data_IF_547083797630
#
_entry.id   IF_547083797630
#
_cell.length_a   1.000
_cell.length_b   1.000
_cell.length_c   1.000
_cell.angle_alpha   90.00
_cell.angle_beta   90.00
_cell.angle_gamma   90.00
#
_symmetry.space_group_name_H-M   'P 1'
#
loop_
_entity.id
_entity.type
_entity.pdbx_description
1 polymer ?
#
# COMPACT_ATOMS: atom_id res chain seq x y z
N UNK A 1 26.08 -11.02 -12.09
CA UNK A 1 25.76 -9.90 -12.61
C UNK A 1 26.16 -9.96 -14.72
N UNK A 2 26.55 -10.50 -14.76
CA UNK A 2 27.05 -11.20 -17.00
C UNK A 2 25.33 -11.52 -16.60
N UNK A 3 24.77 -10.93 -18.11
CA UNK A 3 23.57 -10.99 -18.51
C UNK A 3 22.48 -10.41 -18.01
N UNK A 4 22.87 -9.36 -16.64
CA UNK A 4 21.69 -8.55 -16.11
C UNK A 4 22.04 -7.08 -16.66
N UNK A 5 21.50 -6.40 -17.67
CA UNK A 5 21.30 -5.18 -18.19
C UNK A 5 20.06 -4.71 -16.79
N UNK A 6 20.96 -3.90 -16.57
CA UNK A 6 20.18 -2.66 -15.84
C UNK A 6 19.58 -1.80 -16.47
N UNK A 7 19.84 -1.00 -17.82
CA UNK A 7 19.43 -0.26 -18.78
C UNK A 7 17.98 -0.97 -19.27
N UNK A 8 17.83 -1.83 -19.48
CA UNK A 8 16.65 -2.85 -19.85
C UNK A 8 15.60 -2.12 -18.60
N UNK A 9 15.59 -1.91 -17.39
CA UNK A 9 14.53 -2.20 -16.40
C UNK A 9 14.13 -0.55 -16.14
N UNK A 10 15.51 0.93 -16.70
CA UNK A 10 15.26 2.23 -16.54
C UNK A 10 13.88 2.88 -16.49
N UNK A 11 13.49 3.15 -15.71
CA UNK A 11 12.18 4.06 -16.06
C UNK A 11 12.53 5.56 -16.63
N UNK A 12 12.03 5.87 -18.20
CA UNK A 12 11.68 6.95 -18.30
C UNK A 12 11.82 7.82 -17.59
N UNK A 13 12.53 9.66 -17.52
CA UNK A 13 12.34 10.91 -16.75
C UNK A 13 10.68 11.19 -17.38
N UNK A 14 9.80 12.23 -16.88
CA UNK A 14 8.65 12.83 -17.61
C UNK A 14 9.08 13.53 -19.28
N UNK A 15 10.43 13.74 -19.60
CA UNK A 15 10.63 14.20 -20.54
C UNK A 15 11.36 13.27 -21.78
N UNK A 16 10.92 11.82 -21.10
CA UNK A 16 11.66 10.49 -22.05
C UNK A 16 12.74 10.04 -22.00
N UNK A 17 13.97 10.72 -20.96
CA UNK A 17 15.73 10.23 -21.02
C UNK A 17 15.05 9.38 -20.34
N UNK A 18 16.35 7.92 -20.84
CA UNK A 18 16.57 7.03 -19.24
C UNK A 18 16.86 8.05 -17.96
N UNK A 19 16.45 7.59 -17.05
CA UNK A 19 16.65 8.14 -15.79
C UNK A 19 17.79 7.07 -15.04
N UNK A 20 19.21 7.55 -15.38
CA UNK A 20 20.67 6.76 -15.12
C UNK A 20 20.41 5.60 -15.50
N UNK A 21 21.57 5.37 -16.10
CA UNK A 21 21.98 3.98 -16.59
C UNK A 21 23.44 3.93 -16.30
N UNK A 22 23.76 3.64 -15.01
CA UNK A 22 24.96 3.16 -14.53
C UNK A 22 25.32 1.75 -14.74
N UNK A 23 26.50 1.31 -15.13
CA UNK A 23 27.18 -0.30 -15.08
C UNK A 23 27.84 -0.30 -13.67
N UNK A 24 28.18 -1.83 -13.28
CA UNK A 24 29.07 -1.66 -12.19
C UNK A 24 30.19 -1.96 -13.13
N UNK A 25 31.29 -1.09 -12.37
CA UNK A 25 32.78 -1.21 -13.06
C UNK A 25 33.73 -2.69 -12.50
N UNK A 26 34.62 -2.56 -12.53
CA UNK A 26 35.95 -2.85 -12.28
C UNK A 26 36.34 -2.57 -10.82
N UNK A 27 35.73 -0.65 -10.91
CA UNK A 27 36.55 -0.40 -9.53
C UNK A 27 35.64 -0.29 -8.48
N UNK A 28 34.33 -0.28 -8.78
CA UNK A 28 32.70 -0.71 -7.88
C UNK A 28 33.58 -1.84 -7.38
N UNK A 29 33.26 -2.66 -7.82
CA UNK A 29 33.79 -4.03 -7.18
C UNK A 29 35.14 -4.16 -6.49
N UNK A 30 36.42 -3.81 -7.13
CA UNK A 30 37.47 -3.06 -6.18
C UNK A 30 37.14 -2.68 -4.92
N UNK A 31 36.42 -1.39 -4.82
CA UNK A 31 35.92 -1.13 -3.56
C UNK A 31 35.17 -2.02 -3.00
N UNK A 32 34.12 -2.25 -2.59
CA UNK A 32 33.40 -3.01 -2.49
C UNK A 32 33.92 -4.37 -1.64
N UNK A 33 34.78 -5.11 -2.36
CA UNK A 33 36.29 -5.76 -1.32
C UNK A 33 36.41 -5.41 -0.79
N UNK A 34 36.64 -4.63 -0.60
CA UNK A 34 37.27 -3.66 1.33
C UNK A 34 36.52 -3.56 2.37
N UNK A 35 35.26 -4.49 2.11
CA UNK A 35 33.90 -4.65 2.62
C UNK A 35 33.24 -5.84 3.32
N UNK A 36 33.23 -6.40 4.65
CA UNK A 36 32.70 -7.24 4.69
C UNK A 36 31.12 -7.02 5.07
N UNK A 37 30.03 -7.45 4.34
CA UNK A 37 28.40 -7.20 4.49
C UNK A 37 27.79 -8.15 5.29
N UNK A 38 28.17 -8.90 6.74
CA UNK A 38 27.10 -10.22 7.22
C UNK A 38 25.57 -9.07 7.04
N UNK A 39 24.84 -10.30 7.27
CA UNK A 39 23.08 -9.55 6.89
C UNK A 39 22.63 -9.62 8.47
N UNK A 40 22.04 -8.58 8.65
CA UNK A 40 21.25 -8.76 9.75
C UNK A 40 19.76 -8.53 9.33
N UNK A 41 18.86 -8.99 10.10
CA UNK A 41 17.30 -9.07 9.85
C UNK A 41 16.46 -7.71 11.49
N UNK A 42 16.29 -6.79 10.67
CA UNK A 42 15.04 -6.48 12.28
C UNK A 42 13.80 -5.71 11.62
N UNK A 43 13.01 -6.97 12.52
CA UNK A 43 12.09 -6.92 12.54
C UNK A 43 11.12 -5.70 13.47
N UNK A 44 9.76 -5.13 12.96
CA UNK A 44 9.48 -4.63 13.49
C UNK A 44 7.51 -4.54 14.10
N UNK A 45 7.10 -4.20 14.74
CA UNK A 45 5.55 -4.06 14.93
C UNK A 45 4.60 -3.28 14.06
N UNK A 46 4.53 -4.02 13.20
CA UNK A 46 3.23 -3.58 11.82
C UNK A 46 2.36 -2.92 12.43
N UNK A 47 1.66 -3.33 13.28
CA UNK A 47 0.20 -2.63 13.82
C UNK A 47 0.89 -1.12 14.28
N UNK A 48 2.00 -0.69 14.57
CA UNK A 48 2.04 0.23 15.22
C UNK A 48 2.65 1.40 14.23
N UNK A 49 2.89 2.54 14.96
CA UNK A 49 3.39 3.72 13.81
C UNK A 49 4.67 3.10 13.52
N UNK A 50 4.73 3.65 12.05
CA UNK A 50 5.99 3.68 11.32
C UNK A 50 6.90 4.41 11.98
N UNK A 51 6.73 5.41 12.64
CA UNK A 51 7.64 6.34 12.90
C UNK A 51 8.13 5.40 14.86
N UNK A 52 7.63 4.52 15.07
CA UNK A 52 8.06 3.78 16.25
C UNK A 52 9.09 2.91 15.63
N UNK A 53 8.47 2.11 14.33
CA UNK A 53 9.53 1.52 13.52
C UNK A 53 10.80 1.78 13.62
N UNK A 54 10.53 3.49 13.25
CA UNK A 54 11.66 4.28 12.33
C UNK A 54 13.02 4.82 13.54
N UNK A 55 12.04 4.39 14.69
CA UNK A 55 13.14 4.59 15.85
C UNK A 55 13.83 3.59 16.31
N UNK A 56 12.94 2.07 16.47
CA UNK A 56 13.83 1.15 16.92
C UNK A 56 14.39 0.66 15.46
N UNK A 57 14.63 0.81 13.98
CA UNK A 57 15.34 0.95 13.40
C UNK A 57 16.79 1.58 13.64
N UNK A 58 16.67 2.81 13.68
CA UNK A 58 17.53 4.31 14.58
C UNK A 58 18.70 3.04 15.63
N UNK A 59 17.74 2.15 16.55
CA UNK A 59 19.05 1.54 17.98
C UNK A 59 19.48 0.34 17.24
N UNK A 60 18.31 -0.28 15.89
CA UNK A 60 18.71 -1.55 15.73
C UNK A 60 20.44 -1.29 14.76
N UNK A 61 20.25 -0.24 14.15
CA UNK A 61 21.62 0.85 13.47
C UNK A 61 22.66 0.69 14.18
N UNK A 62 22.37 1.59 15.46
CA UNK A 62 23.24 1.72 16.10
C UNK A 62 24.12 0.99 17.17
N UNK A 63 23.39 -0.27 17.46
CA UNK A 63 23.57 -2.05 17.88
C UNK A 63 24.68 -2.85 16.58
N UNK A 64 24.24 -2.39 15.57
CA UNK A 64 24.82 -3.18 14.42
C UNK A 64 26.35 -3.10 14.04
N UNK A 65 26.10 -1.36 14.22
CA UNK A 65 27.09 -0.45 14.20
C UNK A 65 28.27 -0.91 15.09
N UNK A 66 27.60 -0.94 16.42
CA UNK A 66 28.79 -1.62 18.07
C UNK A 66 29.54 -2.28 18.03
N UNK A 67 28.27 -3.66 17.11
CA UNK A 67 28.62 -4.73 17.30
C UNK A 67 29.87 -5.53 16.41
N UNK A 68 29.63 -4.54 15.13
CA UNK A 68 31.27 -4.63 14.14
C UNK A 68 32.49 -4.07 14.32
N UNK A 69 32.16 -2.76 15.32
CA UNK A 69 33.24 -2.53 15.75
C UNK A 69 34.11 -3.20 17.38
N UNK A 70 34.51 -4.21 16.29
CA UNK A 70 35.52 -5.01 17.27
C UNK A 70 36.31 -5.95 16.95
N UNK A 71 37.65 -6.26 17.54
CA UNK A 71 38.28 -7.14 17.02
C UNK A 71 39.51 -6.35 15.47
N UNK A 72 39.85 -4.82 15.47
CA UNK A 72 40.24 -4.45 14.80
C UNK A 72 39.18 -4.20 13.19
N UNK A 73 37.78 -4.59 13.49
CA UNK A 73 37.38 -4.01 12.75
C UNK A 73 36.71 -3.29 12.94
N UNK A 74 36.40 -1.95 11.36
CA UNK A 74 35.62 -0.75 11.90
C UNK A 74 34.14 -0.58 11.01
N UNK A 75 33.13 -0.33 11.12
CA UNK A 75 31.88 -0.01 10.49
C UNK A 75 31.21 1.29 11.01
N UNK A 76 30.90 2.12 9.82
CA UNK A 76 30.70 3.49 10.65
C UNK A 76 28.91 3.92 9.79
N UNK A 77 28.73 2.81 8.95
CA UNK A 77 27.88 2.87 8.35
C UNK A 77 26.83 1.49 7.51
N UNK A 78 25.85 1.99 7.71
CA UNK A 78 24.91 0.50 7.03
C UNK A 78 24.08 0.30 5.93
N UNK A 79 23.98 -0.63 5.34
CA UNK A 79 23.45 -0.27 3.98
C UNK A 79 21.87 -1.00 4.10
N UNK A 80 20.94 -0.64 4.40
CA UNK A 80 19.48 -0.90 4.44
C UNK A 80 18.84 -1.48 2.61
N UNK A 81 18.49 -2.88 3.42
CA UNK A 81 17.23 -3.35 2.06
C UNK A 81 16.03 -3.60 2.79
N UNK A 82 14.98 -2.77 2.18
CA UNK A 82 14.05 -2.93 2.70
C UNK A 82 13.01 -3.54 1.69
N UNK A 83 11.54 -4.23 2.33
CA UNK A 83 10.72 -4.99 1.74
C UNK A 83 9.38 -4.22 1.94
N UNK A 84 8.56 -3.70 1.27
CA UNK A 84 7.03 -3.44 1.42
C UNK A 84 7.02 -1.96 2.37
N UNK A 85 5.95 -1.77 2.82
CA UNK A 85 6.14 -0.52 4.27
C UNK A 85 7.68 -0.67 4.85
N UNK A 86 8.29 -1.52 4.84
CA UNK A 86 9.69 -1.63 5.11
C UNK A 86 10.35 -0.02 5.08
N UNK A 87 9.94 0.01 3.46
CA UNK A 87 10.97 1.24 2.87
C UNK A 87 10.17 2.74 3.76
N UNK A 88 8.98 2.87 4.27
CA UNK A 88 8.46 3.80 4.70
C UNK A 88 9.22 4.13 5.93
N UNK A 89 9.20 3.23 6.55
CA UNK A 89 10.39 2.72 7.88
C UNK A 89 11.48 3.40 7.56
N UNK A 90 12.41 3.07 6.49
CA UNK A 90 13.68 3.50 6.03
C UNK A 90 13.75 4.87 5.92
N UNK A 91 12.81 5.47 5.01
CA UNK A 91 12.78 6.80 5.14
C UNK A 91 12.64 7.68 5.98
N UNK A 92 11.74 7.35 7.04
CA UNK A 92 11.47 8.33 8.57
C UNK A 92 12.90 7.93 8.53
N UNK A 93 13.11 6.78 9.21
CA UNK A 93 14.60 6.37 9.99
C UNK A 93 16.06 7.60 9.30
N UNK A 94 16.23 7.76 8.22
CA UNK A 94 16.99 8.37 7.27
C UNK A 94 16.84 9.78 7.83
N UNK A 95 15.71 10.38 8.26
CA UNK A 95 14.79 11.56 8.75
C UNK A 95 15.72 11.93 10.06
N UNK A 96 15.74 10.97 11.21
CA UNK A 96 16.46 11.08 12.38
C UNK A 96 17.42 11.82 12.43
N UNK A 97 17.79 12.38 13.44
CA UNK A 97 18.96 13.10 13.28
C UNK A 97 20.06 11.95 13.55
N UNK A 98 21.32 12.52 12.99
CA UNK A 98 22.65 11.99 12.63
C UNK A 98 22.68 9.96 12.52
N UNK A 99 21.29 9.96 11.53
CA UNK A 99 20.89 8.96 10.51
C UNK A 99 20.96 8.73 9.01
N UNK A 100 20.79 10.06 8.68
CA UNK A 100 21.18 9.96 7.02
C UNK A 100 22.99 9.47 6.81
N UNK A 101 23.81 10.01 8.13
CA UNK A 101 25.27 10.00 7.81
C UNK A 101 25.67 8.27 8.26
N UNK A 102 24.79 7.76 9.14
CA UNK A 102 25.07 5.97 9.27
C UNK A 102 24.51 5.24 8.42
N UNK A 103 23.55 5.76 7.57
CA UNK A 103 23.34 5.25 6.24
C UNK A 103 23.93 5.13 5.02
N UNK A 104 25.09 4.36 4.36
CA UNK A 104 25.57 4.61 2.91
C UNK A 104 24.70 4.79 2.15
N UNK A 105 23.62 3.79 1.86
CA UNK A 105 22.41 4.07 1.13
C UNK A 105 21.38 2.84 1.37
N UNK A 106 20.63 2.69 0.73
CA UNK A 106 18.98 2.48 0.78
C UNK A 106 18.41 1.82 -0.66
N UNK A 107 18.18 0.31 -0.73
CA UNK A 107 17.61 -0.66 -1.28
C UNK A 107 16.08 -0.62 -1.09
N UNK A 108 15.17 0.12 -1.93
CA UNK A 108 13.83 0.04 -1.64
C UNK A 108 13.37 -1.02 -2.61
N UNK A 109 12.56 -2.34 -2.36
CA UNK A 109 11.85 -3.40 -3.04
C UNK A 109 10.33 -3.01 -2.48
N UNK A 110 9.36 -2.68 -3.82
CA UNK A 110 8.35 -2.72 -3.42
C UNK A 110 7.44 -1.72 -2.82
N UNK A 111 8.10 -0.63 -2.48
CA UNK A 111 7.69 0.01 -1.85
C UNK A 111 6.13 0.71 -2.14
N UNK A 112 5.01 0.84 -1.07
CA UNK A 112 4.10 1.72 -1.27
C UNK A 112 4.45 2.87 -1.10
N UNK A 113 4.87 3.97 -2.04
CA UNK A 113 5.77 5.10 -1.63
C UNK A 113 4.81 6.20 -1.30
N UNK A 114 3.51 5.97 -2.00
CA UNK A 114 2.47 7.07 -2.03
C UNK A 114 1.33 6.17 -1.42
N UNK A 115 0.92 5.04 -0.63
CA UNK A 115 -0.09 4.09 -0.71
C UNK A 115 -0.19 3.80 -1.59
N UNK A 116 -1.76 2.00 -1.20
CA UNK A 116 -2.22 1.76 -2.19
C UNK A 116 -4.10 1.91 -1.77
N UNK A 117 -4.12 1.81 -2.99
CA UNK A 117 -6.10 1.54 -2.93
C UNK A 117 -6.62 0.27 -2.35
N UNK A 118 -5.61 -0.40 -2.38
CA UNK A 118 -6.40 -1.65 -2.13
C UNK A 118 -6.87 -1.82 -0.52
N UNK A 119 -5.60 -1.16 0.45
CA UNK A 119 -6.12 -0.74 1.98
C UNK A 119 -7.57 -0.31 2.47
N UNK A 120 -7.78 0.60 0.99
CA UNK A 120 -9.77 1.15 1.43
C UNK A 120 -10.47 -0.20 0.86
N UNK A 121 -10.00 -0.72 0.27
CA UNK A 121 -10.94 -1.46 -1.04
C UNK A 121 -11.00 -2.48 0.76
N UNK A 122 -9.57 -3.14 0.92
CA UNK A 122 -9.97 -4.14 2.14
C UNK A 122 -11.05 -3.91 3.09
N UNK A 123 -10.93 -2.81 3.70
CA UNK A 123 -11.56 -2.38 4.94
C UNK A 123 -13.27 -2.13 4.41
N UNK A 124 -13.70 -2.27 3.47
CA UNK A 124 -14.77 -2.05 3.14
C UNK A 124 -15.21 -3.44 2.85
N UNK A 125 -14.83 -4.36 2.00
CA UNK A 125 -15.18 -5.27 1.65
C UNK A 125 -13.90 -7.02 2.08
N UNK A 126 -13.16 -6.47 2.28
CA UNK A 126 -12.25 -8.09 3.27
C UNK A 126 -11.25 -8.27 1.34
N UNK A 127 -10.88 -9.37 2.29
CA UNK A 127 -9.62 -9.83 1.39
C UNK A 127 -10.80 -11.02 0.51
N UNK A 128 -11.45 -11.59 0.60
CA UNK A 128 -12.50 -12.70 -0.15
C UNK A 128 -12.08 -12.55 -1.08
N UNK A 129 -12.56 -11.52 -2.01
CA UNK A 129 -12.07 -11.29 -3.17
C UNK A 129 -10.91 -11.82 -4.21
N UNK A 130 -10.24 -11.59 -3.21
CA UNK A 130 -8.68 -10.72 -3.64
C UNK A 130 -7.76 -12.45 -3.73
N UNK A 131 -7.84 -13.26 -2.68
CA UNK A 131 -7.38 -13.80 -1.76
C UNK A 131 -7.79 -15.26 -0.92
N UNK A 132 -8.36 -16.15 -1.04
CA UNK A 132 -8.47 -16.88 -0.17
C UNK A 132 -7.82 -17.29 0.79
N UNK A 133 -6.42 -17.19 0.67
CA UNK A 133 -5.36 -17.42 2.02
C UNK A 133 -5.45 -16.37 2.20
N UNK A 134 -5.35 -15.43 1.74
CA UNK A 134 -4.86 -13.81 2.99
C UNK A 134 -5.73 -13.24 3.48
N UNK A 135 -7.17 -13.65 2.93
CA UNK A 135 -8.58 -13.38 3.57
C UNK A 135 -8.65 -14.32 4.91
N UNK A 136 -8.22 -15.48 4.73
CA UNK A 136 -7.74 -16.54 6.37
C UNK A 136 -7.15 -15.44 7.64
N UNK A 137 -6.32 -14.82 7.13
CA UNK A 137 -5.02 -14.17 8.01
C UNK A 137 -5.11 -12.73 8.30
N UNK A 138 -5.72 -11.86 7.40
CA UNK A 138 -5.93 -10.61 7.81
C UNK A 138 -7.59 -10.11 8.05
N UNK A 139 -8.45 -10.72 7.61
CA UNK A 139 -9.89 -10.42 7.41
C UNK A 139 -10.83 -11.28 5.91
N UNK A 140 -11.37 -11.73 6.39
CA UNK A 140 -12.71 -12.36 4.79
C UNK A 140 -13.52 -11.07 4.07
N UNK A 141 -13.61 -10.57 5.47
CA UNK A 141 -14.54 -9.40 5.48
C UNK A 141 -14.27 -8.40 5.92
N UNK A 142 -15.15 -6.65 5.12
CA UNK A 142 -14.49 -5.41 5.76
C UNK A 142 -14.90 -5.38 6.99
N UNK A 143 -15.96 -5.94 7.96
CA UNK A 143 -16.04 -5.53 9.64
C UNK A 143 -14.95 -6.66 10.31
N UNK A 144 -14.34 -7.41 10.03
CA UNK A 144 -12.82 -8.30 10.38
C UNK A 144 -11.26 -7.31 9.89
N UNK A 145 -11.29 -6.79 9.17
CA UNK A 145 -10.24 -6.02 8.23
C UNK A 145 -10.14 -4.60 9.34
N UNK A 146 -11.13 -3.77 9.39
CA UNK A 146 -11.53 -2.78 9.79
C UNK A 146 -11.31 -3.18 11.49
N UNK A 147 -11.57 -3.55 12.50
CA UNK A 147 -11.90 -4.55 13.85
C UNK A 147 -10.03 -4.06 13.78
N UNK A 148 -9.40 -4.36 13.12
CA UNK A 148 -7.41 -4.29 13.17
C UNK A 148 -7.25 -3.08 12.53
N UNK A 149 -7.28 -2.43 11.58
CA UNK A 149 -7.20 -1.40 11.07
C UNK A 149 -7.48 -0.12 11.36
N UNK A 150 -8.66 -0.10 11.67
CA UNK A 150 -8.92 1.03 12.65
C UNK A 150 -7.91 1.79 13.90
N UNK A 151 -7.72 0.89 14.69
CA UNK A 151 -6.92 0.51 15.62
C UNK A 151 -5.28 0.43 15.23
N UNK A 152 -4.74 0.48 14.48
CA UNK A 152 -3.33 0.25 13.77
C UNK A 152 -2.69 1.34 13.13
N UNK A 153 -2.39 2.45 13.40
CA UNK A 153 -1.84 3.44 12.75
C UNK A 153 -0.84 3.20 11.79
N UNK A 154 -0.03 1.87 11.64
CA UNK A 154 0.90 1.26 10.82
C UNK A 154 0.26 0.55 9.59
N UNK A 155 -0.82 0.38 9.72
CA UNK A 155 -1.17 -0.65 8.81
C UNK A 155 -2.55 0.90 8.26
N UNK A 156 -3.36 1.53 8.95
CA UNK A 156 -3.28 3.30 8.23
C UNK A 156 -2.55 3.15 7.30
N UNK A 157 -1.27 3.54 7.41
CA UNK A 157 -0.38 4.13 6.64
C UNK A 157 0.10 3.48 5.71
N UNK A 158 -0.09 2.74 5.05
CA UNK A 158 -0.62 2.33 4.00
C UNK A 158 -1.62 2.67 2.91
N UNK A 159 -2.54 3.88 3.14
CA UNK A 159 -3.82 3.90 2.59
C UNK A 159 -3.17 5.17 1.47
N UNK A 160 -3.82 5.60 0.54
CA UNK A 160 -3.20 6.65 -0.13
C UNK A 160 -3.05 8.08 0.37
N UNK A 161 -1.69 8.41 0.20
CA UNK A 161 -1.36 9.52 0.61
C UNK A 161 -2.15 11.02 -0.18
N UNK A 162 -1.77 11.83 0.28
CA UNK A 162 -2.16 13.07 -0.77
C UNK A 162 -1.04 13.39 -1.85
N UNK A 163 -0.39 12.61 -2.15
CA UNK A 163 0.73 12.13 -3.23
C UNK A 163 0.18 11.30 -4.22
N UNK A 164 -0.90 10.35 -3.53
CA UNK A 164 -1.49 9.67 -4.69
C UNK A 164 -2.67 10.31 -5.80
N UNK A 165 -2.73 9.45 -6.99
CA UNK A 165 -3.24 9.86 -7.63
C UNK A 165 -4.43 10.47 -7.52
N UNK A 166 -5.29 11.60 -8.29
CA UNK A 166 -6.61 12.26 -7.75
C UNK A 166 -7.63 11.35 -8.20
N UNK A 167 -8.84 11.29 -7.63
CA UNK A 167 -10.24 10.98 -8.12
C UNK A 167 -9.47 9.14 -7.90
N UNK A 168 -8.89 8.93 -7.24
CA UNK A 168 -8.53 6.83 -7.11
C UNK A 168 -9.50 6.29 -6.26
N UNK A 169 -10.98 7.36 -5.89
CA UNK A 169 -12.26 6.30 -5.54
C UNK A 169 -13.23 6.94 -5.91
N UNK A 170 -13.83 5.97 -7.22
CA UNK A 170 -14.95 6.42 -7.97
C UNK A 170 -16.10 5.44 -7.60
N UNK A 171 -17.26 6.10 -7.79
CA UNK A 171 -18.68 5.86 -7.84
C UNK A 171 -19.83 5.96 -9.01
N UNK A 172 -19.94 4.96 -9.90
CA UNK A 172 -19.99 5.01 -11.12
C UNK A 172 -21.54 4.24 -11.43
N UNK A 173 -22.76 4.75 -11.93
CA UNK A 173 -24.41 4.22 -12.46
C UNK A 173 -23.73 3.31 -13.54
N UNK A 174 -24.38 2.25 -13.86
CA UNK A 174 -23.74 1.32 -14.61
C UNK A 174 -24.31 1.74 -16.22
N UNK A 175 -25.15 2.79 -16.25
CA UNK A 175 -25.44 3.30 -17.54
C UNK A 175 -24.86 4.39 -18.02
N UNK A 176 -23.95 5.04 -17.18
CA UNK A 176 -23.02 5.95 -17.63
C UNK A 176 -23.57 7.51 -17.68
N UNK A 177 -24.91 7.35 -16.86
CA UNK A 177 -25.61 8.65 -17.65
C UNK A 177 -25.36 9.91 -16.16
N UNK A 178 -24.97 8.64 -15.36
CA UNK A 178 -24.85 9.98 -13.53
C UNK A 178 -23.65 10.42 -13.64
N UNK A 179 -23.19 11.74 -13.03
CA UNK A 179 -22.39 12.43 -12.74
C UNK A 179 -21.41 11.59 -11.89
N UNK A 180 -20.64 10.74 -12.45
CA UNK A 180 -19.11 9.94 -11.62
C UNK A 180 -18.59 10.95 -9.99
N UNK A 181 -19.17 10.04 -8.98
CA UNK A 181 -18.45 10.61 -7.85
C UNK A 181 -17.02 10.64 -8.36
N UNK A 182 -15.91 11.40 -7.68
CA UNK A 182 -14.43 11.05 -7.97
C UNK A 182 -14.22 11.66 -6.65
N UNK A 183 -13.40 10.88 -5.77
CA UNK A 183 -12.66 11.57 -4.34
C UNK A 183 -11.01 10.70 -4.33
N UNK A 184 -10.28 11.38 -3.68
CA UNK A 184 -10.59 12.63 -2.69
C UNK A 184 -10.93 13.80 -3.99
N UNK A 185 -11.46 14.73 -3.58
CA UNK A 185 -11.53 16.26 -4.15
C UNK A 185 -9.81 16.86 -3.73
N UNK A 186 -9.83 16.93 -3.09
CA UNK A 186 -8.53 17.51 -1.87
C UNK A 186 -7.68 16.77 -1.13
N UNK A 187 -8.26 16.13 -0.07
CA UNK A 187 -7.30 15.72 0.59
C UNK A 187 -8.22 14.69 1.45
N UNK A 188 -7.68 13.41 1.13
CA UNK A 188 -8.33 12.09 1.24
C UNK A 188 -8.32 11.61 2.84
N UNK A 189 -7.69 12.08 3.78
CA UNK A 189 -8.02 12.34 5.01
C UNK A 189 -9.56 12.91 5.70
N UNK A 190 -9.72 13.62 4.83
CA UNK A 190 -11.43 14.21 5.48
C UNK A 190 -12.40 13.63 4.46
N UNK A 191 -11.79 13.74 3.09
CA UNK A 191 -12.98 13.31 2.14
C UNK A 191 -13.20 12.19 1.88
N UNK A 192 -12.44 10.78 2.11
CA UNK A 192 -12.83 9.42 2.70
C UNK A 192 -12.43 9.26 3.94
N UNK A 193 -11.27 8.96 4.69
CA UNK A 193 -11.05 7.83 5.75
C UNK A 193 -12.01 8.55 7.02
N UNK A 194 -11.80 9.67 7.16
CA UNK A 194 -12.97 10.50 8.16
C UNK A 194 -14.32 10.76 7.68
N UNK A 195 -14.82 10.43 6.90
CA UNK A 195 -16.17 10.72 6.01
C UNK A 195 -16.86 9.88 6.86
N UNK A 196 -17.67 10.50 7.26
CA UNK A 196 -18.74 9.72 8.79
C UNK A 196 -20.50 9.89 7.79
N UNK A 197 -20.90 10.93 7.12
CA UNK A 197 -22.12 10.66 6.16
C UNK A 197 -22.05 10.09 4.63
N UNK A 198 -21.21 8.86 4.59
CA UNK A 198 -21.17 8.73 3.33
C UNK A 198 -20.98 7.22 3.09
N UNK A 199 -21.64 6.33 2.77
CA UNK A 199 -21.75 5.05 2.96
C UNK A 199 -19.96 4.06 2.04
N UNK A 200 -19.47 5.20 1.77
CA UNK A 200 -18.25 4.88 1.25
C UNK A 200 -17.27 5.10 1.58
N UNK A 201 -17.46 5.47 2.81
CA UNK A 201 -16.31 6.58 3.69
C UNK A 201 -15.92 5.14 4.04
N UNK A 202 -14.45 5.85 5.17
CA UNK A 202 -13.48 4.22 4.90
C UNK A 202 -13.72 3.35 6.03
N UNK A 203 -14.56 3.72 6.81
CA UNK A 203 -14.87 3.21 8.21
C UNK A 203 -16.58 3.47 8.62
N UNK A 204 -17.61 2.22 8.65
CA UNK A 204 -18.41 2.11 9.39
C UNK A 204 -18.56 2.44 10.70
N UNK A 205 -19.46 3.30 11.41
CA UNK A 205 -18.35 3.75 12.94
C UNK A 205 -19.09 2.76 14.10
N UNK A 206 -20.39 1.38 13.70
CA UNK A 206 -20.52 0.48 14.21
C UNK A 206 -19.62 -0.62 14.24
N UNK A 207 -18.64 -0.44 13.29
CA UNK A 207 -17.66 -1.30 13.12
C UNK A 207 -16.67 -1.89 13.98
N UNK A 208 -16.55 -0.41 14.91
CA UNK A 208 -14.91 -0.28 15.90
C UNK A 208 -15.81 -0.65 16.72
N UNK A 209 -17.07 -1.32 17.36
CA UNK A 209 -17.50 -1.76 18.51
C UNK A 209 -17.38 -3.52 17.79
N UNK A 210 -16.10 -4.61 17.71
CA UNK A 210 -16.67 -5.78 17.10
C UNK A 210 -16.96 -6.77 17.85
N UNK A 211 -17.71 -7.57 18.08
CA UNK A 211 -18.25 -8.70 18.43
C UNK A 211 -16.62 -8.79 19.15
N UNK A 212 -16.91 -9.61 20.25
CA UNK A 212 -15.73 -9.91 21.29
C UNK A 212 -14.53 -9.15 20.85
N UNK A 213 -14.64 -8.28 21.08
CA UNK A 213 -13.33 -6.89 21.17
C UNK A 213 -13.79 -6.52 22.09
N UNK A 214 -12.59 -5.36 21.90
CA UNK A 214 -12.58 -3.91 22.99
C UNK A 214 -13.01 -2.88 22.23
N UNK A 215 -14.35 -2.00 21.86
CA UNK A 215 -14.50 -1.38 21.19
C UNK A 215 -13.76 0.13 21.64
N UNK A 216 -13.49 1.33 20.14
CA UNK A 216 -13.43 2.11 20.64
C UNK A 216 -13.73 3.09 19.89
N UNK A 217 -13.70 4.62 20.22
CA UNK A 217 -14.65 5.75 19.82
C UNK A 217 -14.07 5.99 18.46
N UNK A 218 -14.85 7.03 17.54
CA UNK A 218 -14.74 7.44 16.87
C UNK A 218 -13.72 8.35 16.55
N UNK A 219 -13.40 9.19 17.52
CA UNK A 219 -12.20 9.68 18.33
C UNK A 219 -11.02 9.15 17.93
N UNK A 220 -10.61 8.13 18.86
CA UNK A 220 -9.45 7.12 18.99
C UNK A 220 -9.44 6.80 17.71
N UNK A 221 -10.33 6.53 16.70
CA UNK A 221 -9.85 6.12 15.06
C UNK A 221 -9.40 7.37 14.38
N UNK A 222 -10.13 8.53 14.67
CA UNK A 222 -9.92 9.22 13.92
C UNK A 222 -8.32 10.17 14.15
N UNK A 223 -8.00 10.09 15.38
CA UNK A 223 -6.46 10.03 16.29
C UNK A 223 -5.46 9.17 15.30
N UNK A 224 -6.07 8.01 14.69
CA UNK A 224 -4.84 7.19 14.40
C UNK A 224 -4.74 7.78 12.78
N UNK A 225 -6.05 7.68 12.18
CA UNK A 225 -6.03 8.35 10.82
C UNK A 225 -4.97 9.85 10.60
N UNK A 226 -4.90 10.49 11.96
CA UNK A 226 -4.10 11.35 11.94
C UNK A 226 -2.59 11.69 12.10
N UNK A 227 -2.77 10.15 12.90
CA UNK A 227 -1.13 10.20 13.19
C UNK A 227 -0.14 9.28 11.84
N UNK A 228 -1.51 8.60 11.00
CA UNK A 228 -0.93 8.41 9.53
C UNK A 228 -0.63 9.59 8.83
N UNK A 229 -1.54 10.70 8.97
CA UNK A 229 -1.68 11.95 7.75
C UNK A 229 -0.14 12.70 8.38
N UNK A 230 0.06 12.68 9.97
CA UNK A 230 1.14 13.29 9.94
C UNK A 230 2.59 12.13 9.62
N UNK A 231 2.48 11.30 9.76
CA UNK A 231 4.00 10.23 9.21
C UNK A 231 3.63 10.64 7.55
N UNK A 232 2.79 10.26 6.79
CA UNK A 232 2.95 10.67 5.59
C UNK A 232 3.45 12.24 5.05
N UNK A 233 2.87 12.77 5.99
CA UNK A 233 3.37 14.50 5.58
C UNK A 233 4.86 14.45 6.16
N UNK A 234 5.35 13.93 7.01
CA UNK A 234 6.86 14.04 7.19
C UNK A 234 7.96 13.46 6.20
N UNK A 235 6.99 12.22 5.61
CA UNK A 235 8.24 11.52 4.98
C UNK A 235 8.11 11.95 3.37
N UNK A 236 6.98 12.90 3.02
CA UNK A 236 6.69 13.28 1.43
C UNK A 236 7.17 13.59 0.79
N UNK A 237 7.82 12.88 -0.38
CA UNK A 237 9.07 13.27 -1.44
C UNK A 237 10.56 13.16 -0.88
N UNK A 238 10.82 12.96 0.70
CA UNK A 238 11.63 13.08 1.21
C UNK A 238 12.60 11.30 1.27
N UNK A 239 13.63 10.99 0.60
CA UNK A 239 14.38 9.62 0.22
C UNK A 239 15.79 10.26 0.84
N UNK A 240 16.43 9.08 1.15
CA UNK A 240 18.19 9.15 1.16
C UNK A 240 19.01 9.56 0.15
N UNK A 241 19.80 10.30 0.01
CA UNK A 241 20.87 10.55 -0.88
C UNK A 241 21.31 9.24 -1.61
N UNK A 242 21.41 8.22 -1.12
CA UNK A 242 21.68 7.16 -2.06
C UNK A 242 20.80 6.19 -2.32
N UNK A 243 19.52 6.46 -3.12
CA UNK A 243 18.56 5.34 -3.03
C UNK A 243 18.15 4.69 -4.27
N UNK A 244 17.83 3.48 -3.98
CA UNK A 244 18.26 2.84 -5.37
C UNK A 244 16.40 1.83 -5.13
N UNK A 245 15.82 1.75 -6.50
CA UNK A 245 14.10 1.11 -6.57
C UNK A 245 14.26 0.07 -7.22
N UNK A 246 13.21 -0.66 -7.01
CA UNK A 246 12.59 -1.81 -7.69
C UNK A 246 11.61 -1.94 -7.06
N UNK A 247 10.26 -1.61 -8.01
CA UNK A 247 9.38 -2.22 -8.31
C UNK A 247 8.01 -3.05 -9.38
N UNK A 248 7.28 -3.42 -8.91
CA UNK A 248 6.11 -4.36 -9.90
C UNK A 248 5.44 -3.35 -11.07
N UNK A 249 5.65 -3.41 -12.08
CA UNK A 249 4.40 -2.31 -13.10
C UNK A 249 4.37 -3.95 -13.94
N UNK A 250 3.71 -4.55 -13.72
CA UNK A 250 3.24 -5.84 -14.76
C UNK A 250 1.58 -5.63 -15.11
N UNK A 251 1.19 -5.63 -16.15
CA UNK A 251 -0.07 -5.92 -16.28
C UNK A 251 -0.88 -7.16 -16.02
N UNK A 252 -0.07 -8.13 -15.83
CA UNK A 252 -0.48 -9.34 -15.61
C UNK A 252 -0.36 -9.28 -14.26
N UNK A 253 0.06 -8.78 -13.08
CA UNK A 253 0.00 -8.76 -11.69
C UNK A 253 -1.00 -7.70 -11.52
N UNK A 254 -2.49 -8.16 -11.89
CA UNK A 254 -3.81 -6.44 -11.17
C UNK A 254 -3.32 -6.58 -9.83
N UNK A 255 -3.15 -5.10 -9.79
CA UNK A 255 -3.81 -4.15 -8.75
C UNK A 255 -4.37 -2.98 -8.90
N UNK A 256 -4.89 -2.02 -7.73
CA UNK A 256 -5.71 -1.13 -7.27
C UNK A 256 -5.10 0.09 -7.79
N UNK A 257 -4.68 0.73 -9.31
CA UNK A 257 -4.76 1.90 -9.33
C UNK A 257 -5.78 2.72 -8.75
N UNK A 258 -7.47 2.26 -8.87
CA UNK A 258 -8.32 3.11 -8.74
C UNK A 258 -9.34 2.07 -7.63
N UNK A 259 -9.97 2.45 -6.85
CA UNK A 259 -10.88 1.71 -6.28
C UNK A 259 -12.55 2.24 -6.64
N UNK A 260 -13.12 1.41 -7.97
CA UNK A 260 -14.60 1.55 -8.30
C UNK A 260 -15.74 0.84 -8.35
N UNK A 261 -16.58 1.84 -7.52
CA UNK A 261 -18.40 1.15 -7.14
C UNK A 261 -18.68 1.16 -8.45
N UNK A 262 -19.55 0.37 -8.66
CA UNK A 262 -20.49 0.08 -9.86
C UNK A 262 -22.08 -0.27 -9.02
N UNK A 263 -22.69 1.38 -9.25
CA UNK A 263 -24.39 0.75 -8.99
C UNK A 263 -25.04 -0.07 -9.72
N UNK A 264 -25.48 -0.93 -9.54
CA UNK A 264 -26.09 -2.25 -10.72
C UNK A 264 -27.55 -2.16 -10.29
N UNK A 265 -28.33 -2.56 -11.08
CA UNK A 265 -29.66 -2.78 -10.62
C UNK A 265 -29.90 -4.33 -9.75
N UNK A 266 -30.16 -4.24 -8.68
CA UNK A 266 -30.94 -5.42 -8.04
C UNK A 266 -31.62 -5.84 -8.46
N UNK A 267 -32.16 -7.63 -7.08
CA UNK A 267 -33.19 -8.28 -7.32
C UNK A 267 -34.16 -7.23 -6.41
N UNK A 268 -35.21 -6.81 -7.26
CA UNK A 268 -36.20 -5.73 -6.76
C UNK A 268 -37.31 -6.35 -5.52
N UNK A 269 -37.38 -6.21 -4.32
CA UNK A 269 -38.09 -6.56 -3.41
C UNK A 269 -40.01 -5.89 -3.47
N UNK A 270 -40.06 -5.16 -4.43
CA UNK A 270 -41.24 -5.01 -4.71
C UNK A 270 -41.38 -4.03 -5.78
N UNK A 271 -42.64 -3.48 -6.28
CA UNK A 271 -42.76 -2.86 -7.42
C UNK A 271 -42.68 -1.27 -6.91
N UNK A 272 -42.56 -1.18 -6.10
CA UNK A 272 -42.29 0.91 -5.85
C UNK A 272 -41.11 1.26 -6.54
N UNK A 273 -40.84 2.45 -6.61
CA UNK A 273 -40.29 3.37 -7.44
C UNK A 273 -38.85 3.23 -6.75
N UNK A 274 -37.72 2.61 -7.19
CA UNK A 274 -36.43 2.79 -6.43
C UNK A 274 -35.82 4.14 -6.43
N UNK A 275 -34.39 4.53 -5.19
CA UNK A 275 -33.88 5.57 -5.54
C UNK A 275 -33.76 6.33 -6.58
N UNK A 276 -33.41 7.28 -6.86
CA UNK A 276 -32.38 7.51 -8.21
C UNK A 276 -30.69 7.11 -8.02
N UNK A 277 -30.42 6.40 -9.42
CA UNK A 277 -29.44 5.92 -9.13
C UNK A 277 -28.35 6.96 -9.09
N UNK A 278 -28.76 8.36 -9.33
CA UNK A 278 -27.81 9.52 -9.05
C UNK A 278 -27.54 10.14 -7.97
N UNK A 279 -28.78 9.69 -7.15
CA UNK A 279 -28.54 9.90 -5.62
C UNK A 279 -27.47 8.88 -4.69
N UNK A 280 -27.47 7.86 -5.39
CA UNK A 280 -26.61 6.86 -4.51
C UNK A 280 -25.50 7.00 -3.81
N UNK A 281 -24.78 8.10 -4.74
CA UNK A 281 -23.26 8.65 -4.00
C UNK A 281 -23.84 9.61 -2.67
N UNK A 282 -24.68 9.80 -2.40
CA UNK A 282 -24.61 10.70 -1.43
C UNK A 282 -26.11 9.89 0.07
N UNK A 283 -25.98 8.40 -0.38
CA UNK A 283 -26.57 8.12 0.83
C UNK A 283 -25.30 8.10 1.97
N UNK A 284 -25.69 7.77 3.44
CA UNK A 284 -25.31 7.64 4.46
C UNK A 284 -25.38 6.45 4.49
N UNK A 285 -24.51 5.62 5.76
CA UNK A 285 -24.43 4.45 6.02
C UNK A 285 -25.56 3.77 6.51
N UNK A 286 -26.76 4.49 6.77
CA UNK A 286 -27.70 3.66 7.33
C UNK A 286 -28.71 3.83 6.35
N UNK A 287 -28.54 4.16 5.04
CA UNK A 287 -29.31 4.04 4.05
C UNK A 287 -29.11 3.12 3.10
N UNK A 288 -27.63 1.99 3.63
CA UNK A 288 -27.04 1.09 2.95
C UNK A 288 -26.58 -0.24 3.79
N UNK A 289 -27.47 -1.24 3.00
CA UNK A 289 -27.04 -2.30 4.23
C UNK A 289 -25.65 -2.79 3.46
N UNK A 290 -24.70 -3.09 4.72
CA UNK A 290 -23.41 -3.04 4.52
C UNK A 290 -23.26 -4.27 5.33
N UNK A 291 -22.87 -5.28 5.07
CA UNK A 291 -22.52 -6.59 5.98
C UNK A 291 -20.47 -6.57 5.83
N UNK A 292 -20.30 -6.25 5.38
CA UNK A 292 -18.21 -5.92 4.62
C UNK A 292 -18.22 -6.86 3.57
N UNK A 293 -19.59 -7.36 3.04
CA UNK A 293 -19.29 -8.09 1.80
C UNK A 293 -19.29 -7.54 0.46
N UNK A 294 -19.21 -7.90 -0.70
CA UNK A 294 -19.62 -7.61 -1.68
C UNK A 294 -20.29 -8.11 -2.55
N UNK A 295 -21.45 -7.71 -3.09
CA UNK A 295 -21.85 -6.26 -3.00
C UNK A 295 -22.34 -5.91 -1.52
N UNK A 296 -22.57 -4.61 -1.40
CA UNK A 296 -23.03 -3.55 -0.42
C UNK A 296 -24.74 -3.34 -1.04
N UNK A 297 -25.77 -3.27 -0.54
CA UNK A 297 -27.11 -3.44 -0.75
C UNK A 297 -27.67 -1.94 -0.48
N UNK A 298 -28.86 -1.26 -1.24
CA UNK A 298 -29.61 -0.11 -1.07
C UNK A 298 -31.05 -0.87 -0.91
N UNK A 299 -31.90 -0.59 -0.16
CA UNK A 299 -33.22 -1.17 0.21
C UNK A 299 -33.54 -2.76 0.10
N UNK A 300 -34.80 -3.09 0.07
CA UNK A 300 -34.66 -4.91 -0.08
C UNK A 300 -34.43 -5.20 1.46
N UNK A 301 -34.25 -6.82 1.60
CA UNK A 301 -34.11 -7.92 2.76
C UNK A 301 -33.39 -9.02 2.73
N UNK A 302 -33.10 -9.85 3.38
CA UNK A 302 -32.75 -11.13 2.89
C UNK A 302 -34.67 -11.65 2.97
N UNK A 303 -34.23 -12.62 1.86
CA UNK A 303 -35.87 -13.23 1.53
C UNK A 303 -35.55 -14.28 1.60
N UNK A 304 -36.44 -15.46 1.99
CA UNK A 304 -36.67 -16.80 2.14
C UNK A 304 -37.68 -17.53 1.09
N UNK A 305 -37.48 -17.83 -0.02
CA UNK A 305 -38.59 -18.35 -0.63
C UNK A 305 -38.69 -19.97 0.12
N UNK A 306 -39.49 -20.49 0.13
CA UNK A 306 -40.44 -22.26 0.28
C UNK A 306 -39.63 -23.37 -0.60
N UNK A 307 -39.19 -24.29 -0.25
CA UNK A 307 -38.88 -25.23 -1.34
C UNK A 307 -39.85 -25.66 -1.60
N UNK A 308 -40.83 -25.84 -2.79
CA UNK A 308 -41.42 -26.39 -3.16
C UNK A 308 -41.42 -28.27 -3.88
N UNK A 309 -41.36 -28.99 -2.84
CA UNK A 309 -40.91 -30.25 -3.21
C UNK A 309 -40.29 -31.17 -2.30
N UNK A 310 -40.41 -32.62 -2.37
CA UNK A 310 -39.62 -33.65 -1.35
C UNK A 310 -38.35 -33.41 -1.51
N UNK A 311 -37.29 -32.61 -1.83
CA UNK A 311 -35.64 -32.41 -2.59
C UNK A 311 -35.45 -31.36 -2.61
N UNK A 312 -36.67 -30.30 -2.46
CA UNK A 312 -36.16 -28.67 -2.51
C UNK A 312 -35.97 -27.97 -0.93
N UNK A 313 -34.79 -27.71 -0.79
CA UNK A 313 -34.52 -27.03 0.54
C UNK A 313 -35.41 -25.43 0.31
N UNK A 314 -35.11 -24.78 1.08
CA UNK A 314 -35.54 -22.97 1.20
C UNK A 314 -34.48 -22.37 0.43
N UNK A 315 -34.82 -21.53 -0.99
CA UNK A 315 -33.89 -20.90 -1.72
C UNK A 315 -34.13 -19.34 -0.65
N UNK A 316 -32.50 -18.71 -0.33
CA UNK A 316 -32.19 -17.63 0.48
C UNK A 316 -31.37 -16.78 -0.76
N UNK A 317 -32.05 -15.45 -0.80
CA UNK A 317 -31.60 -14.63 -1.48
C UNK A 317 -31.70 -13.05 -0.52
N UNK A 318 -31.09 -12.44 -1.20
CA UNK A 318 -31.04 -10.69 -0.44
C UNK A 318 -31.64 -9.95 -1.56
N UNK A 319 -33.08 -8.92 -1.91
CA UNK A 319 -33.41 -8.30 -2.61
C UNK A 319 -32.89 -7.24 -2.33
N UNK A 320 -32.51 -6.23 -3.12
CA UNK A 320 -32.21 -5.08 -3.33
C UNK A 320 -32.83 -4.15 -4.31
N UNK A 321 -32.96 -2.57 -4.37
CA UNK A 321 -32.83 -1.66 -5.74
C UNK A 321 -31.59 -1.69 -6.39
N UNK A 322 -30.38 -1.84 -5.30
CA UNK A 322 -29.41 -1.36 -5.88
C UNK A 322 -28.45 -2.36 -5.66
N UNK A 323 -27.82 -2.91 -5.99
CA UNK A 323 -26.22 -3.50 -5.63
C UNK A 323 -25.05 -2.37 -5.94
N UNK A 324 -24.31 -2.49 -4.84
CA UNK A 324 -23.15 -1.31 -4.86
C UNK A 324 -21.92 -2.12 -5.16
N UNK A 325 -21.07 -2.67 -6.42
CA UNK A 325 -20.61 -3.47 -6.64
C UNK A 325 -19.25 -2.73 -6.29
N UNK A 326 -18.31 -3.27 -5.30
CA UNK A 326 -16.84 -3.33 -5.39
C UNK A 326 -16.36 -3.86 -6.65
N UNK A 327 -15.71 -3.04 -7.98
CA UNK A 327 -15.12 -3.96 -8.90
C UNK A 327 -13.09 -4.38 -8.81
N UNK A 328 -12.62 -5.15 -8.92
CA UNK A 328 -11.63 -5.74 -9.57
C UNK A 328 -10.50 -4.85 -9.41
N UNK A 329 -9.33 -5.16 -9.82
CA UNK A 329 -8.30 -4.47 -9.84
C UNK A 329 -8.42 -3.88 -11.75
N UNK A 330 -7.60 -2.68 -11.64
CA UNK A 330 -7.82 -1.84 -13.03
C UNK A 330 -6.30 -1.17 -13.08
N UNK A 331 -5.32 -1.63 -12.79
CA UNK A 331 -3.95 -1.39 -13.44
C UNK A 331 -3.05 -2.35 -12.92
N UNK A 332 -1.66 -2.33 -13.81
CA UNK A 332 -0.60 -3.30 -13.75
C UNK A 332 -0.01 -2.73 -12.11
N UNK A 333 0.89 -3.45 -11.69
CA UNK A 333 1.78 -3.28 -10.27
C UNK A 333 2.44 -4.86 -9.69
N UNK A 334 2.20 -5.38 -8.62
CA UNK A 334 2.78 -6.23 -7.97
C UNK A 334 1.71 -6.86 -7.82
N UNK A 335 0.30 -6.83 -7.90
CA UNK A 335 -0.80 -7.65 -6.84
C UNK A 335 -1.10 -6.88 -5.51
N UNK A 336 -0.25 -5.72 -5.13
CA UNK A 336 -0.50 -5.27 -3.52
C UNK A 336 -0.60 -4.23 -3.96
N UNK A 337 0.67 -3.37 -4.61
CA UNK A 337 1.36 -2.13 -4.83
C UNK A 337 0.98 -1.68 -6.14
N UNK A 338 0.18 -0.91 -6.86
CA UNK A 338 -0.30 -0.41 -8.17
C UNK A 338 0.98 0.25 -8.46
N UNK A 339 1.38 0.69 -9.90
CA UNK A 339 2.35 0.66 -10.80
C UNK A 339 2.77 2.48 -10.53
N UNK A 340 1.51 2.83 -10.55
CA UNK A 340 1.43 4.28 -9.85
C UNK A 340 2.26 4.87 -8.63
N UNK A 341 2.36 3.97 -7.70
CA UNK A 341 2.40 4.35 -6.36
C UNK A 341 4.39 3.98 -6.24
N UNK A 342 4.29 2.40 -7.15
CA UNK A 342 5.79 1.78 -6.76
C UNK A 342 6.71 2.98 -7.87
N UNK A 343 5.90 3.68 -8.85
CA UNK A 343 7.13 4.44 -9.97
C UNK A 343 7.21 5.75 -9.10
N UNK A 344 6.52 6.51 -7.87
CA UNK A 344 6.51 7.66 -7.12
C UNK A 344 7.50 7.94 -6.54
N UNK A 345 8.71 7.22 -6.16
CA UNK A 345 10.28 7.71 -5.78
C UNK A 345 10.79 8.74 -6.71
N UNK A 346 10.80 8.25 -8.23
CA UNK A 346 11.32 9.42 -9.03
C UNK A 346 10.33 10.49 -9.37
N UNK A 347 9.10 9.98 -9.58
CA UNK A 347 7.94 10.97 -9.98
C UNK A 347 7.99 12.59 -8.95
N UNK A 348 8.01 11.87 -7.61
CA UNK A 348 7.76 12.72 -6.90
C UNK A 348 8.45 13.53 -5.47
N UNK A 349 9.82 12.77 -5.67
CA UNK A 349 10.16 13.01 -4.97
C UNK A 349 11.05 14.58 -5.01
N UNK A 350 11.42 15.57 -3.94
CA UNK A 350 11.89 16.56 -3.96
C UNK A 350 13.14 16.60 -4.52
N UNK A 351 13.76 16.18 -4.39
CA UNK A 351 14.94 15.93 -4.82
C UNK A 351 15.25 14.81 -5.53
N UNK A 352 15.00 14.90 -7.15
CA UNK A 352 14.64 13.77 -8.20
C UNK A 352 16.30 12.56 -8.05
N UNK A 353 17.65 13.66 -7.82
CA UNK A 353 18.69 13.26 -8.02
C UNK A 353 19.15 12.23 -6.67
N UNK A 354 18.33 12.17 -5.48
CA UNK A 354 18.80 11.35 -4.51
C UNK A 354 18.35 10.02 -4.87
N UNK A 355 17.41 9.42 -5.72
CA UNK A 355 16.97 8.45 -6.50
C UNK A 355 17.87 8.13 -7.95
N UNK A 356 18.86 7.50 -7.26
CA UNK A 356 20.05 7.11 -7.85
C UNK A 356 19.91 5.81 -9.40
N UNK A 357 18.88 5.45 -9.34
CA UNK A 357 18.41 4.42 -10.09
C UNK A 357 17.00 3.53 -9.36
N UNK A 358 16.19 3.46 -10.60
CA UNK A 358 14.97 3.13 -10.46
C UNK A 358 14.96 1.94 -11.57
N UNK A 359 14.25 0.69 -10.80
CA UNK A 359 14.15 -0.24 -12.27
C UNK A 359 12.61 -0.52 -11.79
N UNK A 360 12.27 -0.28 -13.25
CA UNK A 360 10.87 -0.80 -13.44
C UNK A 360 10.57 -2.06 -14.12
N UNK A 361 10.20 -3.10 -12.92
CA UNK A 361 10.65 -4.49 -13.50
C UNK A 361 8.69 -5.16 -13.44
N UNK A 362 8.35 -6.57 -14.27
CA UNK A 362 7.93 -7.12 -14.10
C UNK A 362 8.15 -8.65 -13.78
N UNK A 363 7.03 -9.50 -13.36
CA UNK A 363 7.41 -11.10 -13.27
C UNK A 363 7.21 -11.76 -12.12
N UNK A 364 6.55 -10.81 -11.11
CA UNK A 364 6.86 -10.91 -9.48
C UNK A 364 5.39 -10.59 -8.61
N UNK A 365 5.39 -11.53 -7.86
CA UNK A 365 4.11 -10.78 -6.91
C UNK A 365 4.90 -9.89 -5.75
N UNK A 366 4.26 -9.19 -5.12
CA UNK A 366 4.44 -8.45 -4.05
C UNK A 366 5.52 -9.02 -2.81
N UNK A 367 4.86 -9.98 -2.12
CA UNK A 367 5.42 -10.83 -1.29
C UNK A 367 6.50 -11.66 -1.28
N UNK A 368 6.79 -12.28 -2.68
CA UNK A 368 7.89 -13.44 -3.12
C UNK A 368 8.75 -12.82 -3.76
N UNK A 369 8.62 -11.20 -3.89
CA UNK A 369 9.09 -10.46 -5.02
C UNK A 369 11.24 -10.55 -4.92
N UNK A 370 11.54 -10.82 -3.66
CA UNK A 370 12.71 -11.28 -3.32
C UNK A 370 13.26 -12.41 -3.79
N UNK A 371 12.37 -13.16 -3.85
CA UNK A 371 12.72 -14.58 -4.54
C UNK A 371 12.65 -14.45 -5.94
N UNK A 372 12.55 -13.32 -6.83
CA UNK A 372 13.04 -13.47 -8.35
C UNK A 372 14.16 -12.97 -8.54
N UNK A 373 15.01 -13.94 -9.86
CA UNK A 373 16.30 -13.80 -9.70
C UNK A 373 16.35 -12.35 -10.52
N UNK A 374 16.14 -11.67 -11.51
CA UNK A 374 16.18 -10.37 -11.55
C UNK A 374 16.05 -9.25 -10.61
N UNK A 375 14.93 -9.32 -9.54
CA UNK A 375 15.52 -8.51 -8.30
C UNK A 375 16.59 -8.63 -7.52
N UNK A 376 16.86 -9.84 -7.40
CA UNK A 376 17.85 -10.08 -6.69
C UNK A 376 19.33 -9.54 -7.47
N UNK A 377 19.06 -9.61 -8.83
CA UNK A 377 20.34 -9.16 -9.01
C UNK A 377 20.28 -7.27 -9.32
N UNK A 378 18.76 -7.09 -9.33
CA UNK A 378 19.07 -5.73 -9.44
C UNK A 378 19.43 -5.31 -7.76
N UNK A 379 19.09 -5.83 -6.71
CA UNK A 379 19.51 -5.59 -5.44
C UNK A 379 20.87 -5.86 -5.62
N UNK A 380 21.73 -6.65 -5.70
CA UNK A 380 23.26 -6.92 -6.06
C UNK A 380 23.71 -5.97 -7.14
N UNK A 381 23.26 -5.35 -7.82
CA UNK A 381 23.85 -3.69 -8.33
C UNK A 381 23.85 -3.15 -7.46
N UNK A 382 22.46 -3.04 -6.80
CA UNK A 382 22.13 -1.61 -6.07
C UNK A 382 23.60 -1.76 -4.60
N UNK A 383 23.40 -2.20 -4.39
CA UNK A 383 24.49 -2.69 -3.09
C UNK A 383 26.35 -3.12 -3.26
N UNK A 384 26.38 -2.89 -5.06
CA UNK A 384 27.99 -2.78 -5.06
C UNK A 384 27.92 -1.25 -5.49
N UNK A 385 27.13 -0.40 -5.98
CA UNK A 385 26.95 1.06 -6.42
C UNK A 385 26.88 1.56 -5.01
N UNK A 386 26.71 1.13 -3.87
CA UNK A 386 26.43 1.79 -2.53
C UNK A 386 27.48 1.41 -1.73
N UNK A 387 27.87 0.16 -2.13
CA UNK A 387 29.60 -0.08 -1.16
C UNK A 387 30.64 0.59 -1.59
N UNK A 388 30.62 1.03 -3.19
CA UNK A 388 31.57 1.46 -4.13
C UNK A 388 31.59 3.11 -3.60
N UNK A 389 30.50 3.80 -3.18
CA UNK A 389 30.33 5.20 -2.11
C UNK A 389 30.29 5.13 -0.89
N UNK A 390 30.45 4.45 -0.12
CA UNK A 390 30.33 4.16 1.12
C UNK A 390 31.44 5.08 1.72
N UNK A 391 32.03 4.99 2.72
CA UNK A 391 33.04 5.90 3.60
C UNK A 391 33.73 4.97 3.91
N UNK A 392 35.36 4.75 3.70
CA UNK A 392 36.41 3.90 4.04
C UNK A 392 37.22 5.02 4.70
N UNK A 393 36.99 4.70 6.09
CA UNK A 393 38.05 5.86 6.65
C UNK A 393 39.09 5.26 6.40
N UNK A 394 40.22 6.05 6.32
CA UNK A 394 41.37 5.48 6.42
C UNK A 394 42.18 4.67 6.98
#
# INVERSE_FOLDING_TARGET
>A
MRGFDPSAFVERTANGHPHASESVTTDDLLKRARFRMPVYACGYNWLACNTDAAERLRARIEHVVAENNRNGSRCEQVVLVTHSMGGLVARCCARLPGMSERIAGVVHGVMPAVGAAVAYRRCKVGMRDESFVAGLVIGSNGREVTAVFAQAPGALQLLPTAGYRPGWLRIQAADGGSRDESQPLEDPYEDIYLRRDRWWGLVREEWLSPRGGRPISWDAFAMNVRIARGFHQQISGEYHPMTYVYYGADEEQPSFETVRWEIRPGLRPDSGTPPAASGIHRMGFDQVRDDGTNPLRVGGRLEVLPGYGHIAGPTIYQSSYWDLVALGQDGGGDGTVPTSSGEAPLRQAKDPGRIRQQFRMAGFEHEPSFRDPQVQLATLFSLQKIAAQANISP
#
